data_IF_798103439673
#
_entry.id   IF_798103439673
#
_cell.length_a   1.000
_cell.length_b   1.000
_cell.length_c   1.000
_cell.angle_alpha   90.00
_cell.angle_beta   90.00
_cell.angle_gamma   90.00
#
_symmetry.space_group_name_H-M   'P 1'
#
loop_
_entity.id
_entity.type
_entity.pdbx_description
1 polymer ?
#
# COMPACT_ATOMS: atom_id res chain seq x y z
N UNK A 1 -17.41 -16.23 -12.92
CA UNK A 1 -16.68 -14.84 -12.50
C UNK A 1 -16.02 -13.82 -13.74
N UNK A 2 -16.28 -14.71 -14.62
CA UNK A 2 -16.21 -13.71 -15.78
C UNK A 2 -17.08 -12.79 -16.07
N UNK A 3 -18.61 -13.56 -15.80
CA UNK A 3 -19.94 -12.46 -16.36
C UNK A 3 -20.11 -11.64 -15.05
N UNK A 4 -19.26 -11.48 -13.66
CA UNK A 4 -19.28 -11.12 -12.42
C UNK A 4 -18.46 -10.32 -12.39
N UNK A 5 -17.67 -10.81 -11.60
CA UNK A 5 -15.94 -9.72 -11.09
C UNK A 5 -15.32 -9.51 -12.39
N UNK A 6 -14.77 -10.01 -13.35
CA UNK A 6 -13.78 -9.75 -14.38
C UNK A 6 -14.55 -9.00 -15.67
N UNK A 7 -16.00 -8.90 -15.07
CA UNK A 7 -16.93 -7.63 -16.13
C UNK A 7 -17.29 -6.98 -16.06
N UNK A 8 -16.86 -6.45 -14.96
CA UNK A 8 -16.88 -4.96 -14.21
C UNK A 8 -16.13 -4.19 -15.13
N UNK A 9 -16.58 -2.76 -15.44
CA UNK A 9 -15.78 -1.98 -16.56
C UNK A 9 -14.28 -1.03 -15.61
N UNK A 10 -14.32 -1.40 -14.25
CA UNK A 10 -13.02 -1.41 -13.41
C UNK A 10 -12.25 -2.27 -13.20
N UNK A 11 -12.32 -3.49 -13.96
CA UNK A 11 -11.74 -4.86 -13.85
C UNK A 11 -10.18 -4.88 -14.79
N UNK A 12 -10.16 -4.56 -15.68
CA UNK A 12 -8.88 -4.38 -17.08
C UNK A 12 -9.11 -2.75 -16.82
N UNK A 13 -7.68 -2.70 -17.09
CA UNK A 13 -6.76 -1.35 -16.78
C UNK A 13 -5.91 -1.48 -17.59
N UNK A 14 -4.51 -2.02 -17.88
CA UNK A 14 -3.76 -2.02 -19.05
C UNK A 14 -2.48 -0.83 -19.10
N UNK A 15 -3.02 0.40 -18.29
CA UNK A 15 -2.29 1.71 -18.45
C UNK A 15 -0.88 1.68 -17.90
N UNK A 16 -0.18 2.59 -17.72
CA UNK A 16 1.08 2.48 -17.44
C UNK A 16 1.03 3.83 -16.38
N UNK A 17 1.25 3.58 -15.17
CA UNK A 17 1.57 4.55 -14.09
C UNK A 17 3.29 4.52 -13.75
N UNK A 18 4.03 5.92 -13.68
CA UNK A 18 5.42 5.89 -13.74
C UNK A 18 6.27 4.73 -14.55
N UNK A 19 5.77 4.24 -15.31
CA UNK A 19 6.47 3.73 -16.65
C UNK A 19 6.04 1.92 -16.47
N UNK A 20 4.79 1.97 -15.03
CA UNK A 20 5.05 0.77 -14.63
C UNK A 20 3.98 0.61 -14.86
N UNK A 21 3.19 -1.08 -16.14
CA UNK A 21 2.20 -1.25 -16.07
C UNK A 21 1.47 -2.14 -15.49
N UNK A 22 0.20 -1.78 -14.94
CA UNK A 22 -0.77 -2.36 -14.19
C UNK A 22 -1.95 -3.18 -15.18
N UNK A 23 -2.10 -3.90 -15.33
CA UNK A 23 -2.99 -5.11 -16.52
C UNK A 23 -4.71 -4.91 -15.41
N UNK A 24 -4.57 -5.41 -14.28
CA UNK A 24 -5.99 -5.04 -14.07
C UNK A 24 -6.08 -4.19 -12.70
N UNK A 25 -7.10 -3.65 -11.97
CA UNK A 25 -7.42 -3.25 -11.34
C UNK A 25 -7.90 -1.20 -11.69
N UNK A 26 -8.10 -0.72 -10.32
CA UNK A 26 -8.13 0.56 -10.36
C UNK A 26 -6.94 1.50 -11.02
N UNK A 27 -7.25 2.45 -11.70
CA UNK A 27 -6.04 3.79 -11.43
C UNK A 27 -5.28 3.67 -10.19
N UNK A 28 -3.82 3.48 -10.81
CA UNK A 28 -2.94 3.47 -9.47
C UNK A 28 -2.90 2.14 -8.51
N UNK A 29 -3.56 1.61 -9.12
CA UNK A 29 -4.24 -0.22 -8.00
C UNK A 29 -4.85 0.66 -6.91
N UNK A 30 -5.32 1.33 -6.71
CA UNK A 30 -6.08 1.89 -5.05
C UNK A 30 -5.23 1.70 -3.86
N UNK A 31 -5.94 1.72 -3.15
CA UNK A 31 -5.30 1.35 -1.26
C UNK A 31 -4.81 -0.45 -1.47
N UNK A 32 -3.46 0.05 -1.34
CA UNK A 32 -2.33 -1.41 -0.92
C UNK A 32 -2.72 -2.77 -0.66
N UNK A 33 -3.62 -2.46 0.42
CA UNK A 33 -4.05 -3.98 0.61
C UNK A 33 -4.91 -5.08 -0.01
N UNK A 34 -5.57 -4.59 -1.40
CA UNK A 34 -6.28 -5.62 -2.46
C UNK A 34 -4.85 -5.88 -3.20
N UNK A 35 -3.41 -5.95 -2.87
CA UNK A 35 -2.60 -6.80 -3.05
C UNK A 35 -2.21 -7.91 -2.09
N UNK A 36 -3.08 -7.50 -0.69
CA UNK A 36 -2.71 -8.58 0.21
C UNK A 36 -3.73 -9.71 0.59
N UNK A 37 -4.83 -9.01 1.11
CA UNK A 37 -5.93 -10.31 1.59
C UNK A 37 -6.30 -11.85 1.49
N UNK A 38 -6.84 -11.04 -0.27
CA UNK A 38 -7.05 -12.52 -1.30
C UNK A 38 -5.83 -13.23 -1.35
N UNK A 39 -4.54 -12.68 -0.74
CA UNK A 39 -3.22 -13.85 -1.12
C UNK A 39 -2.58 -14.28 0.25
N UNK A 40 -3.04 -13.80 1.30
CA UNK A 40 -2.62 -14.13 2.47
C UNK A 40 -2.64 -15.59 2.41
N UNK A 41 -3.61 -16.67 2.20
CA UNK A 41 -3.89 -18.12 2.24
C UNK A 41 -3.56 -18.55 0.31
N UNK A 42 -3.66 -17.80 -0.61
CA UNK A 42 -4.04 -18.08 -1.95
C UNK A 42 -2.31 -17.71 -2.50
N UNK A 43 -1.62 -18.66 -2.74
CA UNK A 43 -0.14 -18.10 -3.37
C UNK A 43 -0.28 -17.12 -4.93
N UNK A 44 -0.14 -16.22 -5.33
CA UNK A 44 -0.59 -15.48 -6.46
C UNK A 44 0.87 -16.30 -7.44
N UNK A 45 1.91 -16.77 -6.85
CA UNK A 45 3.43 -16.92 -8.12
C UNK A 45 3.11 -18.19 -8.87
N UNK A 46 3.22 -17.92 -10.00
CA UNK A 46 3.08 -18.64 -11.44
C UNK A 46 1.55 -18.68 -11.22
N UNK A 47 0.64 -18.44 -11.16
CA UNK A 47 -0.85 -17.93 -11.17
C UNK A 47 -1.30 -16.87 -12.26
N UNK A 48 -1.72 -17.39 -13.43
CA UNK A 48 -2.15 -16.47 -14.15
C UNK A 48 -3.85 -16.82 -14.74
N UNK A 49 -4.51 -15.74 -15.45
CA UNK A 49 -5.41 -15.80 -16.51
C UNK A 49 -5.47 -15.35 -17.67
N UNK A 50 -6.33 -14.99 -18.40
CA UNK A 50 -6.94 -14.68 -19.90
C UNK A 50 -6.36 -12.82 -19.49
N UNK A 51 -6.62 -12.60 -18.02
CA UNK A 51 -6.62 -10.85 -18.10
C UNK A 51 -4.92 -10.18 -17.26
N UNK A 52 -4.44 -11.23 -16.18
CA UNK A 52 -3.39 -10.97 -15.82
C UNK A 52 -2.23 -12.20 -14.96
N UNK A 53 -1.06 -11.54 -14.80
CA UNK A 53 -0.45 -12.88 -13.92
C UNK A 53 -0.48 -12.07 -12.66
N UNK A 54 -1.07 -12.83 -11.25
CA UNK A 54 -1.61 -11.90 -10.65
C UNK A 54 -0.26 -11.45 -9.57
N UNK A 55 0.57 -12.55 -9.41
CA UNK A 55 2.12 -11.59 -8.69
C UNK A 55 2.51 -10.92 -9.15
N UNK A 56 2.60 -10.56 -10.62
CA UNK A 56 3.33 -9.60 -11.58
C UNK A 56 1.90 -8.46 -11.22
N UNK A 57 1.04 -8.48 -11.34
CA UNK A 57 0.20 -7.37 -10.66
C UNK A 57 0.24 -6.82 -9.63
N UNK A 58 -0.07 -7.77 -8.71
CA UNK A 58 0.21 -7.44 -7.15
C UNK A 58 1.64 -6.41 -6.47
N UNK A 59 3.34 -7.27 -7.32
CA UNK A 59 4.22 -5.82 -7.60
C UNK A 59 3.41 -4.93 -8.22
N UNK A 60 3.53 -4.78 -9.45
CA UNK A 60 3.49 -3.71 -10.17
C UNK A 60 2.54 -2.51 -9.41
N UNK A 61 1.28 -3.25 -8.44
CA UNK A 61 0.45 -2.10 -7.99
C UNK A 61 1.34 -1.55 -6.65
N UNK A 62 2.07 -2.26 -6.06
CA UNK A 62 2.94 -2.15 -4.92
C UNK A 62 4.33 -1.25 -5.53
N UNK A 63 4.79 -1.54 -6.54
CA UNK A 63 5.66 -0.38 -7.05
C UNK A 63 5.17 1.25 -7.46
N UNK A 64 4.22 0.92 -8.17
CA UNK A 64 3.22 2.30 -8.02
C UNK A 64 2.40 2.75 -7.06
N UNK A 65 2.26 2.70 -5.90
CA UNK A 65 1.97 2.85 -4.25
C UNK A 65 3.02 3.50 -4.12
N UNK A 66 4.82 2.56 -3.75
CA UNK A 66 5.69 3.52 -3.58
C UNK A 66 6.14 4.26 -4.25
N UNK A 67 6.28 4.43 -5.59
CA UNK A 67 6.59 5.25 -6.64
C UNK A 67 5.69 6.90 -6.53
N UNK A 68 4.40 6.50 -5.94
CA UNK A 68 3.75 7.91 -5.79
C UNK A 68 4.17 8.51 -4.61
N UNK A 69 4.77 7.76 -3.42
CA UNK A 69 5.32 8.22 -2.51
C UNK A 69 6.80 8.91 -1.84
N UNK A 70 7.04 8.12 -3.18
CA UNK A 70 8.55 9.22 -3.99
C UNK A 70 8.19 10.28 -4.50
N UNK A 71 7.62 10.18 -5.34
CA UNK A 71 7.18 11.77 -5.98
C UNK A 71 6.57 12.82 -5.23
N UNK A 72 5.56 12.28 -4.11
CA UNK A 72 5.15 12.99 -3.21
C UNK A 72 4.39 14.46 -3.89
N UNK A 73 3.47 14.37 -4.76
CA UNK A 73 3.10 15.21 -5.67
C UNK A 73 2.37 16.17 -4.33
N UNK A 74 1.54 15.45 -3.36
CA UNK A 74 1.16 16.35 -2.04
C UNK A 74 2.66 17.48 -1.57
N UNK A 75 3.73 16.96 -1.35
CA UNK A 75 4.58 17.54 -0.77
C UNK A 75 5.00 17.45 0.97
N UNK A 76 4.01 16.01 1.60
CA UNK A 76 4.19 15.54 2.35
C UNK A 76 5.22 15.41 3.07
N UNK A 77 5.48 15.55 4.54
CA UNK A 77 6.82 15.60 5.10
C UNK A 77 6.87 13.87 5.11
N UNK A 78 8.11 13.49 5.41
CA UNK A 78 8.49 11.91 5.62
C UNK A 78 8.65 11.19 4.46
N UNK A 79 7.71 11.81 3.24
CA UNK A 79 7.64 10.91 1.94
C UNK A 79 8.80 10.53 1.32
N UNK A 80 9.11 9.15 1.06
CA UNK A 80 10.10 8.85 0.10
C UNK A 80 10.57 7.64 -0.11
N UNK A 81 11.15 7.02 -0.43
CA UNK A 81 12.24 5.68 -0.80
C UNK A 81 11.65 4.72 0.20
N UNK A 82 12.35 5.30 1.63
CA UNK A 82 12.60 4.57 2.44
C UNK A 82 11.15 4.89 3.33
N UNK A 83 9.93 6.04 3.17
CA UNK A 83 8.92 6.03 4.30
C UNK A 83 7.38 5.78 2.92
N UNK A 84 7.11 5.10 2.54
CA UNK A 84 5.86 5.15 1.43
C UNK A 84 5.05 3.55 2.13
N UNK A 85 3.41 3.49 1.58
CA UNK A 85 2.68 3.13 1.66
C UNK A 85 1.59 3.52 2.30
N UNK A 86 0.46 3.42 1.04
CA UNK A 86 -0.72 4.56 0.99
C UNK A 86 -1.45 3.00 1.11
N UNK A 87 -2.59 2.67 2.64
CA UNK A 87 -3.55 1.84 2.50
C UNK A 87 -4.77 2.26 2.97
N UNK A 88 -5.96 1.72 2.91
CA UNK A 88 -6.72 2.27 4.05
C UNK A 88 -6.70 2.17 5.80
N UNK A 89 -6.59 2.92 6.40
CA UNK A 89 -6.23 2.95 7.93
C UNK A 89 -6.81 3.91 9.20
N UNK A 90 -7.03 3.90 10.09
CA UNK A 90 -6.76 5.16 10.96
C UNK A 90 -5.95 6.68 10.34
N UNK A 91 -6.77 7.48 10.76
CA UNK A 91 -5.74 9.17 10.11
C UNK A 91 -6.33 10.25 10.91
N UNK A 92 -5.56 11.09 10.98
CA UNK A 92 -5.63 12.47 12.01
C UNK A 92 -7.28 12.92 11.90
N UNK A 93 -7.94 12.49 10.96
CA UNK A 93 -9.46 12.68 10.81
C UNK A 93 -10.34 12.01 10.95
N UNK A 94 -9.99 10.88 10.85
CA UNK A 94 -10.80 9.83 11.34
C UNK A 94 -10.02 8.57 10.85
N UNK A 95 -10.84 7.94 9.43
CA UNK A 95 -10.20 7.02 9.27
C UNK A 95 -10.85 7.44 7.63
N UNK A 96 -9.90 6.50 6.67
CA UNK A 96 -9.82 7.11 5.03
C UNK A 96 -9.16 5.99 4.48
N UNK A 97 -9.45 5.07 3.04
CA UNK A 97 -9.41 4.71 2.06
C UNK A 97 -7.48 4.89 1.28
N UNK A 98 -6.55 5.29 2.31
CA UNK A 98 -5.16 5.73 1.26
C UNK A 98 -5.11 5.86 0.28
N UNK A 99 -5.05 5.50 -0.90
CA UNK A 99 -4.90 5.47 -2.21
C UNK A 99 -3.90 6.64 -3.18
N UNK A 100 -2.96 6.09 -3.97
CA UNK A 100 -1.99 6.97 -4.86
C UNK A 100 -3.00 7.98 -5.83
N UNK A 101 -3.72 9.17 -5.24
CA UNK A 101 -4.80 10.15 -5.98
C UNK A 101 -4.42 11.47 -4.54
N UNK A 102 -4.72 12.32 -5.37
CA UNK A 102 -4.73 13.84 -4.95
C UNK A 102 -5.77 14.17 -3.71
N UNK A 103 -7.10 13.54 -3.96
CA UNK A 103 -7.92 13.89 -3.00
C UNK A 103 -8.06 12.55 -1.99
N UNK A 104 -7.09 11.44 -1.84
CA UNK A 104 -7.08 10.16 -1.08
C UNK A 104 -6.05 9.84 -0.18
N UNK A 105 -5.09 10.62 -1.01
CA UNK A 105 -3.66 11.09 -0.35
C UNK A 105 -3.38 12.04 0.92
N UNK A 106 -3.65 12.09 2.12
CA UNK A 106 -4.09 13.55 3.45
C UNK A 106 -2.12 13.38 3.72
N UNK A 107 -1.32 12.77 3.64
CA UNK A 107 0.35 12.63 3.82
C UNK A 107 0.03 11.50 4.89
N UNK A 108 -0.96 10.47 5.11
CA UNK A 108 -0.21 9.51 6.17
C UNK A 108 0.22 8.10 5.88
N UNK A 109 0.89 7.56 6.33
CA UNK A 109 1.78 6.74 5.88
C UNK A 109 1.01 5.20 6.80
N UNK A 110 0.90 4.23 6.30
CA UNK A 110 0.25 3.05 7.16
C UNK A 110 1.40 1.83 7.07
N UNK A 111 1.75 1.58 8.20
CA UNK A 111 2.85 0.69 7.93
C UNK A 111 2.79 -0.72 6.86
N UNK A 112 1.51 -1.58 7.47
CA UNK A 112 1.11 -2.51 6.97
C UNK A 112 1.01 -2.35 4.77
N UNK A 113 0.71 -1.11 4.84
CA UNK A 113 1.14 -0.90 2.90
C UNK A 113 2.32 -1.65 2.48
N UNK A 114 3.43 -1.38 3.14
CA UNK A 114 4.75 -1.75 2.85
C UNK A 114 5.15 -2.86 3.64
N UNK A 115 5.01 -3.16 4.90
CA UNK A 115 5.27 -4.68 5.01
C UNK A 115 4.74 -5.49 4.89
N UNK A 116 3.59 -5.38 4.16
CA UNK A 116 2.47 -7.13 4.15
C UNK A 116 2.81 -6.98 2.59
N UNK A 117 3.74 -6.33 1.88
CA UNK A 117 4.08 -6.32 0.53
C UNK A 117 5.64 -6.72 0.01
N UNK A 118 5.68 -7.68 1.57
CA UNK A 118 7.52 -8.38 1.26
C UNK A 118 7.30 -9.25 0.37
N UNK A 119 6.21 -9.80 -0.06
CA UNK A 119 6.62 -10.99 -0.73
C UNK A 119 6.75 -10.51 -2.30
N UNK A 120 6.47 -9.13 -2.37
CA UNK A 120 6.17 -8.50 -3.95
C UNK A 120 7.66 -7.66 -4.20
N UNK A 121 8.33 -7.12 -3.08
CA UNK A 121 9.47 -5.91 -3.16
C UNK A 121 9.91 -5.86 -1.71
N UNK A 122 10.72 -6.59 -1.33
CA UNK A 122 11.49 -7.87 -0.59
C UNK A 122 12.83 -6.50 0.08
N UNK A 123 12.92 -5.76 -0.71
CA UNK A 123 14.08 -4.98 -0.55
C UNK A 123 13.44 -3.83 -0.44
N UNK A 124 12.52 -3.31 -0.79
CA UNK A 124 11.99 -1.97 -0.51
C UNK A 124 11.24 -1.71 0.52
N UNK A 125 10.61 -2.76 0.62
CA UNK A 125 9.67 -3.15 2.22
C UNK A 125 10.60 -3.16 3.66
N UNK A 126 11.90 -3.61 2.94
CA UNK A 126 12.85 -3.96 4.10
C UNK A 126 13.25 -2.83 4.76
N UNK A 127 13.80 -2.03 3.67
CA UNK A 127 14.44 -0.28 3.77
C UNK A 127 13.40 0.59 4.50
N UNK A 128 11.51 0.37 4.26
CA UNK A 128 10.71 0.96 5.12
C UNK A 128 10.52 0.17 6.44
N UNK A 129 10.69 -0.79 6.40
CA UNK A 129 10.91 -1.57 8.22
C UNK A 129 12.03 -1.21 9.24
N UNK A 130 13.13 -0.61 8.22
CA UNK A 130 14.14 0.01 9.35
C UNK A 130 14.33 1.05 9.31
N UNK A 131 13.48 1.51 8.22
CA UNK A 131 13.29 3.13 9.07
C UNK A 131 11.84 3.56 10.22
N UNK A 132 11.12 2.61 9.68
CA UNK A 132 10.39 2.84 10.42
C UNK A 132 10.48 2.45 11.89
N UNK A 133 11.42 1.13 12.01
CA UNK A 133 11.87 0.95 13.27
C UNK A 133 13.05 1.97 14.05
N UNK A 134 13.98 2.14 13.15
CA UNK A 134 15.55 2.95 13.62
C UNK A 134 15.20 4.87 13.58
N UNK A 135 14.03 4.94 13.26
CA UNK A 135 14.14 6.62 12.67
C UNK A 135 12.57 7.09 13.67
N UNK A 136 11.14 6.11 13.40
CA UNK A 136 10.34 6.76 14.28
C UNK A 136 10.22 6.00 15.67
N UNK A 137 10.79 4.90 15.84
CA UNK A 137 10.91 3.98 17.12
C UNK A 137 9.53 3.78 17.67
N UNK A 138 9.68 3.99 19.13
CA UNK A 138 8.51 3.98 20.12
C UNK A 138 7.42 4.96 19.48
N UNK A 139 7.65 5.82 18.65
CA UNK A 139 6.64 6.69 18.33
C UNK A 139 5.71 5.94 17.62
N UNK A 140 5.93 5.21 16.92
CA UNK A 140 5.17 4.37 15.82
C UNK A 140 5.40 2.89 16.14
N UNK A 141 5.55 2.78 16.69
CA UNK A 141 6.69 0.84 17.54
C UNK A 141 5.90 0.83 18.85
N UNK A 142 4.75 0.21 19.09
CA UNK A 142 4.22 -0.49 20.75
C UNK A 142 4.64 -2.06 20.83
N UNK A 143 3.44 -2.45 22.10
CA UNK A 143 3.66 -3.40 22.47
C UNK A 143 2.82 -4.81 21.24
N UNK A 144 2.13 -4.03 20.08
CA UNK A 144 1.88 -5.09 18.97
C UNK A 144 2.54 -5.14 18.14
N UNK A 145 3.70 -4.40 17.87
CA UNK A 145 4.18 -4.06 16.84
C UNK A 145 4.05 -2.68 16.48
N UNK A 146 3.83 -2.33 14.90
CA UNK A 146 3.38 -0.91 14.55
C UNK A 146 2.20 -0.69 14.61
N UNK A 147 2.06 0.67 15.12
CA UNK A 147 0.84 1.27 15.22
C UNK A 147 0.28 1.29 13.62
N UNK A 148 -1.25 1.60 13.96
CA UNK A 148 -2.21 1.67 12.45
C UNK A 148 -1.18 2.69 11.42
N UNK A 149 -0.75 3.56 11.86
CA UNK A 149 -0.53 4.62 11.02
C UNK A 149 0.32 5.99 11.82
N UNK A 150 0.61 6.93 10.39
CA UNK A 150 1.00 8.00 11.28
C UNK A 150 1.35 9.60 10.17
N UNK A 151 1.13 10.38 10.26
CA UNK A 151 1.40 11.61 9.35
C UNK A 151 2.25 12.99 10.43
N UNK A 152 3.66 12.50 9.54
CA UNK A 152 4.31 13.78 10.09
C UNK A 152 4.24 15.43 9.49
N UNK A 153 3.15 15.52 8.29
CA UNK A 153 3.22 16.84 7.98
C UNK A 153 1.88 17.68 9.26
N UNK A 154 1.03 16.57 9.99
CA UNK A 154 0.14 16.49 10.64
C UNK A 154 0.84 16.87 12.28
N UNK A 155 2.12 15.94 12.27
CA UNK A 155 2.49 15.75 14.06
C UNK A 155 1.50 14.43 14.55
N UNK A 156 1.45 13.85 13.80
CA UNK A 156 0.28 12.72 14.60
C UNK A 156 0.71 11.29 14.84
N UNK A 157 0.41 10.54 15.29
CA UNK A 157 0.57 9.05 15.12
C UNK A 157 -0.40 8.36 16.54
N UNK A 158 -0.65 7.28 15.37
CA UNK A 158 -1.87 6.45 15.98
C UNK A 158 -1.08 5.73 17.03
N UNK A 159 -2.49 5.31 17.68
CA UNK A 159 -2.32 5.21 19.31
C UNK A 159 -3.16 3.34 19.12
N UNK A 160 -3.59 3.31 18.47
CA UNK A 160 -4.60 2.26 17.44
C UNK A 160 -3.93 1.12 16.85
N UNK A 161 -4.15 -0.36 17.39
CA UNK A 161 -3.90 -1.28 16.22
C UNK A 161 -5.34 -2.00 15.79
N UNK A 162 -5.30 -2.02 13.95
CA UNK A 162 -6.42 -2.84 13.47
C UNK A 162 -6.04 -4.72 13.02
N UNK A 163 -6.92 -5.19 13.36
CA UNK A 163 -6.93 -6.58 13.53
C UNK A 163 -6.44 -7.15 11.90
N UNK A 164 -7.02 -5.88 11.08
CA UNK A 164 -7.13 -6.25 8.99
C UNK A 164 -5.50 -5.56 8.93
N UNK A 165 -5.10 -4.92 9.80
CA UNK A 165 -3.66 -4.18 9.17
C UNK A 165 -2.66 -4.69 9.97
N UNK A 166 -3.13 -5.37 11.34
CA UNK A 166 -1.61 -6.10 11.70
C UNK A 166 -1.71 -7.89 11.19
N UNK A 167 -2.84 -8.60 10.61
CA UNK A 167 -2.61 -9.72 10.88
C UNK A 167 -2.08 -9.98 9.17
N UNK A 168 -2.20 -9.40 8.31
CA UNK A 168 -1.22 -9.27 6.76
C UNK A 168 0.55 -9.13 7.00
#
# INVERSE_FOLDING_TARGET
>A
WEDGFASSPAYDNGNSYYGINLDVGWPYGGPLFFAHYSYLGFDPRGIQDSHTNYFFNNRNHTLINRAWCIDNPGGYVGYGENCWGLTASDDPFGYLAHEPTMDRDNGTITPTAALSSFPYTPVESMAALRHFYTDHGDRIFGPFGFYDAFNETQDWYSSSYLAIDQGP
#
